data_IF_046653099660
#
_entry.id   IF_046653099660
#
_cell.length_a   1.000
_cell.length_b   1.000
_cell.length_c   1.000
_cell.angle_alpha   90.00
_cell.angle_beta   90.00
_cell.angle_gamma   90.00
#
_symmetry.space_group_name_H-M   'P 1'
#
loop_
_entity.id
_entity.type
_entity.pdbx_description
1 polymer ?
#
# COMPACT_ATOMS: atom_id res chain seq x y z
N UNK A 1 16.14 32.10 -14.47
CA UNK A 1 14.79 31.81 -13.15
C UNK A 1 13.95 30.69 -13.64
N UNK A 2 13.43 30.66 -14.51
CA UNK A 2 12.15 29.82 -14.46
C UNK A 2 13.08 28.38 -15.30
N UNK A 3 13.84 28.46 -16.79
CA UNK A 3 14.64 27.41 -16.84
C UNK A 3 15.39 26.94 -15.88
N UNK A 4 15.76 27.88 -14.85
CA UNK A 4 16.85 27.41 -13.87
C UNK A 4 15.89 26.25 -12.93
N UNK A 5 14.76 26.54 -12.36
CA UNK A 5 13.86 25.67 -11.70
C UNK A 5 13.53 24.48 -12.33
N UNK A 6 13.41 24.88 -13.44
CA UNK A 6 12.76 23.59 -14.56
C UNK A 6 13.73 22.68 -14.41
N UNK A 7 14.93 23.00 -14.40
CA UNK A 7 16.02 22.11 -14.58
C UNK A 7 15.91 20.92 -13.00
N UNK A 8 15.64 21.92 -11.92
CA UNK A 8 15.97 21.17 -10.85
C UNK A 8 14.84 20.30 -10.65
N UNK A 9 13.91 20.73 -11.20
CA UNK A 9 12.63 20.04 -11.06
C UNK A 9 11.93 18.91 -12.09
N UNK A 10 12.77 18.80 -13.00
CA UNK A 10 13.09 17.33 -13.89
C UNK A 10 13.88 16.59 -12.82
N UNK A 11 14.88 16.69 -12.42
CA UNK A 11 16.13 15.81 -11.45
C UNK A 11 15.25 15.89 -10.25
N UNK A 12 14.67 16.05 -9.60
CA UNK A 12 13.31 15.74 -8.66
C UNK A 12 12.60 15.00 -9.18
N UNK A 13 11.41 14.91 -10.50
CA UNK A 13 10.66 13.88 -11.02
C UNK A 13 11.53 12.83 -11.46
N UNK A 14 13.15 12.51 -11.37
CA UNK A 14 13.65 11.53 -11.90
C UNK A 14 13.76 10.85 -10.76
N UNK A 15 14.03 11.38 -9.36
CA UNK A 15 14.16 10.68 -8.37
C UNK A 15 12.54 10.40 -7.60
N UNK A 16 11.88 11.24 -8.14
CA UNK A 16 9.99 10.65 -7.21
C UNK A 16 9.76 9.15 -8.13
N UNK A 17 10.23 9.41 -9.34
CA UNK A 17 10.56 8.06 -10.24
C UNK A 17 10.89 6.89 -9.87
N UNK A 18 12.04 7.47 -9.92
CA UNK A 18 13.01 6.03 -9.29
C UNK A 18 12.38 5.10 -8.17
N UNK A 19 12.28 5.95 -7.25
CA UNK A 19 11.62 5.90 -5.90
C UNK A 19 10.13 5.03 -5.66
N UNK A 20 9.11 5.96 -6.74
CA UNK A 20 8.26 5.04 -6.94
C UNK A 20 7.72 3.70 -7.92
N UNK A 21 9.01 3.42 -8.79
CA UNK A 21 9.11 2.28 -9.49
C UNK A 21 9.79 1.45 -8.58
N UNK A 22 10.81 1.54 -7.46
CA UNK A 22 11.30 0.88 -6.48
C UNK A 22 10.54 0.37 -5.41
N UNK A 23 9.54 1.40 -4.79
CA UNK A 23 8.71 0.79 -3.87
C UNK A 23 7.51 0.16 -4.16
N UNK A 24 6.94 0.19 -5.97
CA UNK A 24 6.17 -0.50 -6.59
C UNK A 24 6.40 -1.49 -6.32
N UNK A 25 7.93 -2.25 -6.62
CA UNK A 25 8.29 -3.36 -7.05
C UNK A 25 7.92 -4.23 -5.77
N UNK A 26 8.59 -3.48 -4.27
CA UNK A 26 8.92 -4.18 -3.43
C UNK A 26 7.30 -4.21 -2.12
N UNK A 27 6.09 -3.44 -2.52
CA UNK A 27 5.34 -3.44 -2.03
C UNK A 27 4.24 -4.34 -2.82
N UNK A 28 3.96 -4.53 -4.36
CA UNK A 28 3.35 -5.19 -4.57
C UNK A 28 3.46 -6.98 -4.42
N UNK A 29 3.88 -7.21 -4.41
CA UNK A 29 3.82 -8.43 -3.63
C UNK A 29 2.68 -8.57 -2.37
N UNK A 30 3.45 -7.77 -1.69
CA UNK A 30 2.67 -7.54 -0.56
C UNK A 30 0.72 -7.64 -0.27
N UNK A 31 0.89 -5.96 -1.10
CA UNK A 31 -0.47 -5.83 -1.62
C UNK A 31 -1.35 -7.12 -2.71
N UNK A 32 -1.01 -7.62 -2.97
CA UNK A 32 -1.82 -8.77 -3.78
C UNK A 32 -1.96 -9.69 -3.22
N UNK A 33 -1.22 -10.13 -2.05
CA UNK A 33 -1.49 -11.20 -0.94
C UNK A 33 -2.70 -10.72 0.21
N UNK A 34 -2.05 -9.46 0.24
CA UNK A 34 -3.75 -8.82 1.02
C UNK A 34 -5.29 -8.65 0.12
N UNK A 35 -5.38 -8.40 -0.98
CA UNK A 35 -6.30 -8.24 -1.69
C UNK A 35 -6.97 -9.54 -1.45
N UNK A 36 -6.32 -10.27 -2.07
CA UNK A 36 -6.27 -12.09 -1.58
C UNK A 36 -7.30 -12.48 -0.48
N UNK A 37 -6.35 -12.12 0.28
CA UNK A 37 -7.17 -12.11 1.57
C UNK A 37 -8.40 -12.04 2.08
N UNK A 38 -8.47 -9.91 1.27
CA UNK A 38 -10.00 -9.45 1.73
C UNK A 38 -10.73 -9.94 0.68
N UNK A 39 -10.48 -10.59 -0.03
CA UNK A 39 -11.14 -11.51 -1.75
C UNK A 39 -12.20 -12.55 -0.65
N UNK A 40 -11.31 -13.38 0.08
CA UNK A 40 -11.83 -14.44 0.65
C UNK A 40 -12.65 -13.93 2.30
N UNK A 41 -12.48 -13.09 2.89
CA UNK A 41 -13.08 -12.44 4.00
C UNK A 41 -15.04 -11.44 3.13
N UNK A 42 -14.48 -11.15 1.31
CA UNK A 42 -15.85 -10.62 1.10
C UNK A 42 -16.81 -11.58 0.62
N UNK A 43 -15.72 -13.07 -0.12
CA UNK A 43 -16.93 -14.16 -0.39
C UNK A 43 -17.37 -14.82 1.12
N UNK A 44 -16.71 -14.56 2.20
CA UNK A 44 -17.39 -15.30 2.96
C UNK A 44 -18.54 -14.38 3.45
N UNK A 45 -18.93 -12.92 4.05
CA UNK A 45 -19.73 -12.19 4.56
C UNK A 45 -20.94 -12.70 3.13
N UNK A 46 -20.51 -12.66 2.15
CA UNK A 46 -21.83 -12.99 1.40
C UNK A 46 -22.36 -14.29 1.46
N UNK A 47 -21.82 -15.35 2.27
CA UNK A 47 -21.89 -16.66 2.40
C UNK A 47 -21.41 -17.14 4.07
N UNK A 48 -22.00 -16.54 4.86
CA UNK A 48 -21.66 -16.38 6.15
C UNK A 48 -21.70 -18.24 6.88
N UNK A 49 -20.86 -18.70 6.89
CA UNK A 49 -20.78 -20.15 7.63
C UNK A 49 -20.79 -19.63 9.26
N UNK A 50 -21.16 -20.67 9.97
CA UNK A 50 -21.72 -20.14 11.39
C UNK A 50 -20.32 -20.72 12.24
N UNK A 51 -19.03 -21.18 11.74
CA UNK A 51 -17.86 -22.02 12.45
C UNK A 51 -16.72 -21.63 12.57
N UNK A 52 -16.71 -19.76 12.41
CA UNK A 52 -15.63 -18.99 12.37
C UNK A 52 -15.08 -18.09 13.52
N UNK A 53 -14.04 -18.23 14.33
CA UNK A 53 -13.52 -17.07 15.38
C UNK A 53 -13.52 -16.00 14.96
N UNK A 54 -14.41 -14.98 15.89
CA UNK A 54 -13.96 -13.94 16.20
C UNK A 54 -12.43 -13.31 15.45
N UNK A 55 -11.61 -13.77 16.38
CA UNK A 55 -10.56 -13.38 16.06
C UNK A 55 -10.26 -13.25 14.69
N UNK A 56 -10.03 -14.67 13.95
CA UNK A 56 -9.90 -14.65 12.79
C UNK A 56 -10.62 -13.12 11.17
N UNK A 57 -11.81 -13.18 11.94
CA UNK A 57 -12.33 -12.25 11.05
C UNK A 57 -11.68 -11.08 11.00
N UNK A 58 -11.09 -10.50 12.25
CA UNK A 58 -10.96 -8.97 12.75
C UNK A 58 -9.85 -8.23 12.01
N UNK A 59 -8.73 -9.59 11.80
CA UNK A 59 -7.55 -9.86 11.46
C UNK A 59 -7.42 -10.13 9.61
N UNK A 60 -8.63 -10.16 8.97
CA UNK A 60 -8.75 -10.34 7.60
C UNK A 60 -9.65 -8.96 7.47
N UNK A 61 -10.47 -8.80 8.54
CA UNK A 61 -11.36 -6.68 7.92
C UNK A 61 -10.09 -6.05 7.99
N UNK A 62 -8.73 -6.22 8.80
CA UNK A 62 -7.89 -5.35 9.00
C UNK A 62 -7.18 -5.37 7.25
N UNK A 63 -6.68 -6.38 6.54
CA UNK A 63 -6.09 -6.34 5.41
C UNK A 63 -7.26 -6.02 4.24
N UNK A 64 -8.26 -5.67 4.46
CA UNK A 64 -9.27 -4.91 3.47
C UNK A 64 -8.75 -3.49 3.62
N UNK A 65 -7.91 -2.62 4.45
CA UNK A 65 -7.69 -1.80 4.11
C UNK A 65 -7.27 -0.90 2.82
N UNK A 66 -7.83 0.32 3.17
CA UNK A 66 -7.37 0.74 1.55
C UNK A 66 -5.84 1.35 1.22
N UNK A 67 -5.34 1.50 2.84
CA UNK A 67 -3.90 1.71 2.89
C UNK A 67 -3.00 1.18 1.96
N UNK A 68 -3.19 -0.36 1.50
CA UNK A 68 -2.77 -1.51 0.95
C UNK A 68 -2.74 -1.44 -0.26
N UNK A 69 -4.07 -0.60 -0.90
CA UNK A 69 -3.92 -0.47 -2.25
C UNK A 69 -3.23 1.01 -3.29
N UNK A 70 -2.61 1.94 -2.22
CA UNK A 70 -2.02 3.03 -2.37
C UNK A 70 -0.63 2.84 -3.15
N UNK A 71 -0.13 1.61 -2.97
CA UNK A 71 1.10 1.34 -3.43
C UNK A 71 1.21 0.30 -4.80
N UNK A 72 -0.35 -0.23 -5.04
CA UNK A 72 -0.53 -0.70 -6.02
C UNK A 72 -0.71 -0.73 -7.86
N UNK A 73 -0.47 0.88 -8.04
CA UNK A 73 0.16 1.55 -8.90
C UNK A 73 1.35 2.60 -8.98
N UNK A 74 1.72 2.74 -9.88
CA UNK A 74 3.58 3.70 -10.01
C UNK A 74 2.55 5.39 -9.95
N UNK A 75 1.35 5.46 -10.08
CA UNK A 75 1.01 6.89 -9.82
C UNK A 75 0.58 7.22 -8.86
N UNK A 76 -0.27 6.16 -7.89
CA UNK A 76 -0.86 6.59 -6.42
C UNK A 76 0.50 6.55 -5.76
N UNK A 77 1.32 5.78 -6.22
CA UNK A 77 2.85 5.81 -5.16
C UNK A 77 3.71 7.22 -5.21
N UNK A 78 3.45 7.78 -6.66
CA UNK A 78 3.83 9.00 -6.90
C UNK A 78 2.99 10.03 -6.29
N UNK A 79 1.92 9.83 -6.20
CA UNK A 79 0.90 10.91 -5.46
C UNK A 79 1.37 11.22 -3.95
N UNK A 80 1.39 9.56 -3.39
CA UNK A 80 1.77 9.32 -2.18
C UNK A 80 3.26 9.97 -1.63
N UNK A 81 4.26 9.68 -2.90
CA UNK A 81 5.82 10.56 -2.20
C UNK A 81 5.86 11.89 -2.49
N UNK A 82 4.61 12.22 -3.34
CA UNK A 82 4.48 14.02 -3.42
C UNK A 82 4.61 14.54 -1.93
N UNK A 83 2.81 14.05 -1.50
CA UNK A 83 2.97 14.12 -0.07
C UNK A 83 3.28 14.12 0.68
N UNK A 84 4.32 13.14 0.83
CA UNK A 84 5.43 12.70 1.89
C UNK A 84 6.43 13.50 2.14
N UNK A 85 7.14 14.62 0.46
CA UNK A 85 7.67 15.06 1.40
C UNK A 85 7.51 16.78 1.72
N UNK A 86 6.21 16.83 1.99
CA UNK A 86 5.34 17.84 2.93
C UNK A 86 5.24 17.52 4.28
N UNK A 87 5.19 16.18 4.62
CA UNK A 87 5.15 15.13 6.09
C UNK A 87 3.86 15.10 6.23
N UNK A 88 3.01 15.06 5.13
CA UNK A 88 1.50 14.59 5.57
C UNK A 88 1.30 13.09 5.44
N UNK A 89 2.21 12.39 5.05
CA UNK A 89 1.64 11.16 4.49
C UNK A 89 2.50 10.03 6.14
N UNK A 90 1.36 9.59 6.90
CA UNK A 90 2.42 8.80 7.94
C UNK A 90 2.85 7.51 8.00
N UNK A 91 3.95 7.18 8.79
CA UNK A 91 5.16 6.06 8.10
C UNK A 91 3.77 4.87 8.27
N UNK A 92 2.86 4.61 8.83
CA UNK A 92 2.15 3.64 9.01
C UNK A 92 1.42 3.32 7.98
N UNK A 93 1.22 3.92 6.93
CA UNK A 93 1.27 3.36 5.05
C UNK A 93 2.32 2.44 4.72
N UNK A 94 3.34 2.29 5.23
CA UNK A 94 4.56 1.37 4.94
C UNK A 94 4.33 0.69 6.16
N UNK A 95 4.11 0.29 6.76
CA UNK A 95 4.19 -0.98 7.86
C UNK A 95 3.54 -1.89 7.36
N UNK A 96 4.58 -3.03 7.11
CA UNK A 96 3.95 -4.38 6.97
C UNK A 96 3.81 -4.74 7.80
N UNK A 97 2.95 -6.04 8.57
CA UNK A 97 2.31 -6.64 9.37
C UNK A 97 3.10 -8.47 8.86
N UNK A 98 4.38 -8.15 9.20
CA UNK A 98 5.08 -9.65 8.84
C UNK A 98 4.25 -10.99 9.44
N UNK A 99 3.52 -11.77 8.65
CA UNK A 99 3.09 -13.05 9.19
C UNK A 99 3.89 -13.78 9.73
N UNK A 100 4.77 -13.61 10.86
CA UNK A 100 5.31 -14.57 11.49
C UNK A 100 4.96 -16.10 11.79
N UNK A 101 4.92 -16.68 10.78
CA UNK A 101 4.61 -17.76 10.80
C UNK A 101 5.32 -18.66 12.40
N UNK A 102 4.66 -18.76 13.45
CA UNK A 102 4.95 -19.47 14.81
C UNK A 102 3.72 -20.24 14.94
N UNK A 103 3.99 -21.42 14.34
CA UNK A 103 3.45 -22.53 14.61
C UNK A 103 2.57 -22.62 15.49
#
# INVERSE_FOLDING_TARGET
MVIDILKFFLVYALVLFAFACGLNQLLWYYGAMRAQECEQYTKWIANPSPVVNAAKMDTLKESCDIKYRSVSSIYHTSETLFWAMFGLIDLSHFTLKVRVLIN
#
